data_IF_939171555260
#
_entry.id   IF_939171555260
#
_cell.length_a   1.000
_cell.length_b   1.000
_cell.length_c   1.000
_cell.angle_alpha   90.00
_cell.angle_beta   90.00
_cell.angle_gamma   90.00
#
_symmetry.space_group_name_H-M   'P 1'
#
loop_
_entity.id
_entity.type
_entity.pdbx_description
1 polymer ?
#
# COMPACT_ATOMS: atom_id res chain seq x y z
N UNK A 1 -22.54 84.07 5.48
CA UNK A 1 -21.03 83.44 5.88
C UNK A 1 -20.63 82.14 4.31
N UNK A 2 -19.77 82.78 3.93
CA UNK A 2 -18.96 82.15 2.54
C UNK A 2 -18.10 81.33 3.03
N UNK A 3 -18.31 80.04 2.51
CA UNK A 3 -17.03 78.87 2.74
C UNK A 3 -16.09 79.23 2.12
N UNK A 4 -14.72 79.54 2.60
CA UNK A 4 -13.26 79.86 2.05
C UNK A 4 -13.39 79.24 0.33
N UNK A 5 -13.38 79.78 -0.18
CA UNK A 5 -12.73 79.26 -1.81
C UNK A 5 -11.71 78.22 -1.99
N UNK A 6 -10.70 77.94 -0.66
CA UNK A 6 -9.20 77.34 -0.65
C UNK A 6 -9.68 75.73 -0.77
N UNK A 7 -11.20 75.39 -0.73
CA UNK A 7 -11.36 73.95 -0.81
C UNK A 7 -11.71 73.47 -2.15
N UNK A 8 -11.30 74.50 -3.48
CA UNK A 8 -12.37 74.34 -4.44
C UNK A 8 -11.05 73.17 -5.87
N UNK A 9 -9.90 73.87 -5.66
CA UNK A 9 -8.47 73.61 -6.04
C UNK A 9 -7.94 72.46 -5.68
N UNK A 10 -7.85 72.31 -4.74
CA UNK A 10 -6.52 71.24 -4.25
C UNK A 10 -7.20 69.92 -3.52
N UNK A 11 -8.50 69.74 -4.14
CA UNK A 11 -8.90 68.85 -3.70
C UNK A 11 -8.84 67.05 -4.83
N UNK A 12 -8.84 67.62 -5.76
CA UNK A 12 -8.45 66.16 -6.38
C UNK A 12 -6.76 65.97 -6.47
N UNK A 13 -5.76 67.12 -5.97
CA UNK A 13 -4.25 66.92 -5.89
C UNK A 13 -4.30 65.87 -4.61
N UNK A 14 -5.26 66.40 -3.41
CA UNK A 14 -5.08 65.34 -2.33
C UNK A 14 -5.76 64.40 -2.55
N UNK A 15 -6.82 63.87 -3.04
CA UNK A 15 -7.32 62.64 -3.40
C UNK A 15 -6.25 61.94 -3.80
N UNK A 16 -5.32 62.68 -5.23
CA UNK A 16 -4.38 61.75 -5.81
C UNK A 16 -3.54 61.28 -5.05
N UNK A 17 -2.88 62.33 -4.01
CA UNK A 17 -2.18 61.95 -2.93
C UNK A 17 -2.49 60.56 -2.19
N UNK A 18 -3.38 60.50 -1.60
CA UNK A 18 -4.09 59.78 -0.88
C UNK A 18 -4.36 58.43 -1.56
N UNK A 19 -5.21 58.49 -2.76
CA UNK A 19 -4.65 57.27 -3.56
C UNK A 19 -3.24 56.71 -4.17
N UNK A 20 -2.31 57.07 -4.38
CA UNK A 20 -1.01 56.70 -4.50
C UNK A 20 -0.26 56.53 -3.22
N UNK A 21 -0.66 57.02 -1.47
CA UNK A 21 -0.02 56.63 -0.40
C UNK A 21 -0.66 54.92 0.03
N UNK A 22 -2.47 54.89 -0.63
CA UNK A 22 -3.10 53.60 -0.44
C UNK A 22 -2.66 52.60 -1.43
N UNK A 23 -2.31 52.90 -2.62
CA UNK A 23 -1.32 51.76 -3.79
C UNK A 23 0.01 51.77 -2.75
N UNK A 24 0.68 52.45 -2.45
CA UNK A 24 1.81 52.57 -2.10
C UNK A 24 1.32 51.13 -0.51
N UNK A 25 0.78 51.87 0.47
CA UNK A 25 0.66 50.83 1.86
C UNK A 25 0.40 49.18 1.32
N UNK A 26 -0.82 49.00 0.11
CA UNK A 26 -1.15 48.24 -0.54
C UNK A 26 0.25 47.07 -1.20
N UNK A 27 0.83 47.94 -2.16
CA UNK A 27 1.65 47.61 -2.70
C UNK A 27 2.91 46.85 -1.65
N UNK A 28 3.56 47.78 -0.58
CA UNK A 28 4.33 47.06 0.52
C UNK A 28 3.60 46.19 1.08
N UNK A 29 2.44 45.87 1.93
CA UNK A 29 1.84 44.39 2.34
C UNK A 29 2.10 43.45 1.49
N UNK A 30 1.52 43.48 0.39
CA UNK A 30 1.50 42.76 -0.77
C UNK A 30 3.12 41.65 -0.71
N UNK A 31 4.39 42.64 -0.47
CA UNK A 31 5.18 42.52 -0.77
C UNK A 31 5.79 41.75 0.52
N UNK A 32 5.56 42.29 1.80
CA UNK A 32 5.93 41.63 2.77
C UNK A 32 5.39 40.55 2.87
N UNK A 33 3.58 40.12 2.55
CA UNK A 33 3.29 39.01 2.66
C UNK A 33 4.09 37.96 1.79
N UNK A 34 4.54 38.24 0.31
CA UNK A 34 5.29 37.00 -0.06
C UNK A 34 6.50 37.06 0.65
N UNK A 35 7.65 38.18 1.04
CA UNK A 35 8.35 37.85 2.00
C UNK A 35 8.28 36.77 3.03
N UNK A 36 7.42 36.84 3.34
CA UNK A 36 6.97 36.39 4.51
C UNK A 36 6.45 34.83 4.00
N UNK A 37 6.15 34.51 3.15
CA UNK A 37 5.81 33.28 2.43
C UNK A 37 6.95 32.63 2.04
N UNK A 38 7.92 33.17 1.41
CA UNK A 38 9.05 32.62 0.94
C UNK A 38 10.31 32.39 2.30
N UNK A 39 9.72 32.98 3.38
CA UNK A 39 10.72 32.72 4.33
C UNK A 39 10.11 31.53 5.12
N UNK A 40 8.94 31.39 4.89
CA UNK A 40 8.26 30.49 5.82
C UNK A 40 8.69 29.00 5.18
N UNK A 41 8.20 29.24 3.61
CA UNK A 41 8.99 27.97 2.84
C UNK A 41 10.51 27.60 3.13
N UNK A 42 11.07 28.63 3.06
CA UNK A 42 12.64 28.32 3.14
C UNK A 42 13.09 27.75 4.67
N UNK A 43 12.06 28.12 5.46
CA UNK A 43 12.32 27.37 7.03
C UNK A 43 11.55 25.99 7.09
N UNK A 44 11.01 25.75 6.73
CA UNK A 44 10.08 24.17 6.65
C UNK A 44 11.07 23.64 6.05
N UNK A 45 11.99 23.99 4.59
CA UNK A 45 12.51 23.22 3.96
C UNK A 45 14.08 23.07 4.61
N UNK A 46 14.24 23.86 5.58
CA UNK A 46 15.14 23.71 6.45
C UNK A 46 15.06 22.77 7.70
N UNK A 47 14.36 23.20 8.07
CA UNK A 47 14.06 21.68 8.81
C UNK A 47 13.57 20.20 8.75
N UNK A 48 12.86 20.46 7.48
CA UNK A 48 12.55 18.53 6.60
C UNK A 48 13.79 18.22 6.15
N UNK A 49 14.92 19.23 5.86
CA UNK A 49 16.01 18.63 5.43
C UNK A 49 17.33 18.25 6.11
N UNK A 50 16.86 19.26 7.66
CA UNK A 50 18.03 18.71 9.18
C UNK A 50 17.12 17.02 9.57
N UNK A 51 15.54 17.38 9.55
CA UNK A 51 15.63 16.30 10.15
C UNK A 51 15.85 14.76 9.42
N UNK A 52 15.86 15.19 7.92
CA UNK A 52 15.95 13.89 7.01
C UNK A 52 17.55 13.72 6.84
N UNK A 53 18.86 14.69 7.36
CA UNK A 53 19.73 14.09 8.30
C UNK A 53 19.87 13.59 9.32
N UNK A 54 19.12 13.68 10.15
CA UNK A 54 18.99 12.75 11.23
C UNK A 54 18.62 11.52 11.07
N UNK A 55 17.36 11.61 10.80
CA UNK A 55 17.00 10.55 10.49
C UNK A 55 18.70 9.23 9.16
N UNK A 56 18.70 9.92 8.45
CA UNK A 56 20.37 9.34 8.12
C UNK A 56 21.35 9.12 8.65
N UNK A 57 21.34 10.07 9.28
CA UNK A 57 22.41 9.55 11.09
C UNK A 57 22.29 8.37 11.46
N UNK A 58 20.96 7.99 11.99
CA UNK A 58 20.37 7.32 12.68
C UNK A 58 20.64 6.42 12.09
N UNK A 59 20.29 5.89 10.91
CA UNK A 59 20.34 5.11 9.82
C UNK A 59 21.33 4.66 9.39
N UNK A 60 22.19 5.38 9.29
CA UNK A 60 23.94 5.27 9.04
C UNK A 60 23.99 4.48 10.53
N UNK A 61 23.95 5.07 11.80
CA UNK A 61 24.37 4.08 13.18
C UNK A 61 24.11 3.09 13.29
N UNK A 62 22.42 2.84 13.13
CA UNK A 62 21.86 1.80 13.10
C UNK A 62 22.76 0.66 12.37
N UNK A 63 22.50 0.81 11.08
CA UNK A 63 23.58 0.02 9.56
C UNK A 63 24.71 -0.50 10.00
N UNK A 64 25.84 1.09 10.25
CA UNK A 64 27.16 0.15 11.25
C UNK A 64 26.58 -0.77 12.21
N UNK A 65 25.71 -0.25 13.41
CA UNK A 65 25.77 -1.15 14.69
C UNK A 65 25.16 -2.98 13.89
N UNK A 66 24.33 -2.75 12.82
CA UNK A 66 23.54 -4.05 12.30
C UNK A 66 25.09 -4.69 11.41
N UNK A 67 25.99 -3.67 11.13
CA UNK A 67 27.49 -4.10 9.96
C UNK A 67 27.78 -4.97 10.97
N UNK A 68 28.80 -4.28 12.42
CA UNK A 68 29.48 -4.68 13.15
C UNK A 68 28.18 -5.95 14.08
N UNK A 69 27.72 -6.10 14.04
CA UNK A 69 26.42 -6.80 15.06
C UNK A 69 26.83 -8.35 13.84
N UNK A 70 26.77 -8.37 12.55
CA UNK A 70 26.64 -8.79 11.04
C UNK A 70 28.33 -9.34 11.28
N UNK A 71 29.34 -8.31 11.29
CA UNK A 71 30.39 -8.97 11.48
C UNK A 71 30.66 -10.40 12.53
N UNK A 72 30.54 -9.44 13.79
CA UNK A 72 30.66 -10.27 15.05
C UNK A 72 29.75 -11.74 14.51
N UNK A 73 28.83 -11.39 14.09
CA UNK A 73 27.96 -12.80 13.23
C UNK A 73 28.00 -13.52 12.62
N UNK A 74 29.02 -12.82 11.51
CA UNK A 74 30.08 -13.59 10.50
C UNK A 74 30.89 -14.97 10.84
N UNK A 75 31.28 -15.06 12.23
CA UNK A 75 31.93 -16.26 12.64
C UNK A 75 31.36 -17.01 12.91
N UNK A 76 29.11 -16.77 12.83
CA UNK A 76 28.68 -18.00 12.82
C UNK A 76 27.88 -18.42 12.04
N UNK A 77 27.88 -17.49 11.60
CA UNK A 77 26.49 -17.27 10.34
C UNK A 77 26.13 -17.87 8.71
N UNK A 78 27.30 -18.65 8.38
CA UNK A 78 26.82 -19.43 6.91
C UNK A 78 25.66 -20.28 7.54
N UNK A 79 24.58 -20.25 6.84
CA UNK A 79 23.09 -20.86 7.07
C UNK A 79 23.40 -22.28 7.02
N UNK A 80 24.58 -22.80 6.27
CA UNK A 80 24.90 -23.91 5.95
C UNK A 80 25.37 -24.53 7.04
N UNK A 81 26.36 -23.46 7.90
CA UNK A 81 27.26 -24.55 9.08
C UNK A 81 25.94 -24.59 10.05
N UNK A 82 24.90 -23.61 10.57
CA UNK A 82 24.06 -23.93 11.15
C UNK A 82 22.91 -25.11 11.28
N UNK A 83 23.02 -26.09 11.96
CA UNK A 83 22.04 -27.43 11.91
C UNK A 83 20.74 -26.71 11.98
N UNK A 84 20.14 -25.42 12.34
CA UNK A 84 19.06 -25.07 12.00
C UNK A 84 18.24 -24.65 10.49
N UNK A 85 17.12 -25.40 10.12
CA UNK A 85 16.28 -25.53 9.19
C UNK A 85 16.20 -24.48 8.59
N UNK A 86 16.14 -24.08 7.34
CA UNK A 86 16.30 -22.80 6.54
C UNK A 86 15.38 -22.87 5.10
N UNK A 87 14.65 -22.13 4.65
CA UNK A 87 14.24 -21.82 3.29
C UNK A 87 15.05 -21.04 2.39
N UNK A 88 15.00 -21.44 0.89
CA UNK A 88 15.37 -20.74 0.06
C UNK A 88 14.94 -20.72 -0.77
N UNK A 89 14.94 -19.34 -1.33
CA UNK A 89 14.06 -19.05 -2.66
C UNK A 89 14.41 -18.42 -3.40
N UNK A 90 14.89 -18.90 -5.13
CA UNK A 90 15.22 -18.11 -5.99
C UNK A 90 14.19 -17.81 -6.81
N UNK A 91 14.28 -16.20 -7.29
CA UNK A 91 13.34 -15.45 -8.05
C UNK A 91 13.50 -16.32 -9.58
N UNK A 92 14.54 -16.20 -9.93
CA UNK A 92 15.23 -16.28 -11.41
C UNK A 92 14.82 -18.27 -11.40
N UNK A 93 15.17 -19.41 -10.95
CA UNK A 93 14.62 -20.63 -11.11
C UNK A 93 13.50 -20.71 -10.78
N UNK A 94 12.79 -19.76 -10.26
CA UNK A 94 11.25 -20.19 -9.37
C UNK A 94 11.39 -21.67 -8.96
N UNK A 95 12.09 -21.62 -7.59
CA UNK A 95 12.51 -22.22 -7.13
C UNK A 95 12.91 -22.31 -5.60
N UNK A 96 11.94 -23.27 -5.00
CA UNK A 96 12.22 -22.89 -3.63
C UNK A 96 12.49 -24.62 -2.93
N UNK A 97 13.78 -24.13 -2.24
CA UNK A 97 14.40 -25.46 -1.42
C UNK A 97 14.22 -25.12 0.30
N UNK A 98 14.32 -26.27 1.24
CA UNK A 98 13.75 -26.60 2.53
C UNK A 98 15.01 -27.30 3.00
N UNK A 99 15.85 -26.32 3.87
CA UNK A 99 17.35 -26.84 4.33
C UNK A 99 17.43 -27.10 5.35
N UNK A 100 18.49 -28.66 5.64
CA UNK A 100 19.16 -28.26 6.85
C UNK A 100 20.48 -28.09 6.62
N UNK A 101 21.77 -27.39 7.22
CA UNK A 101 23.03 -27.14 6.26
C UNK A 101 23.05 -27.01 4.53
N UNK A 102 23.80 -28.50 4.01
CA UNK A 102 23.86 -28.51 2.75
C UNK A 102 22.51 -29.45 2.59
N UNK A 103 21.83 -30.47 3.33
CA UNK A 103 21.23 -31.50 3.17
C UNK A 103 19.69 -30.90 2.96
N UNK A 104 19.34 -31.12 1.36
CA UNK A 104 17.67 -30.95 0.94
C UNK A 104 16.91 -31.65 1.80
N UNK A 105 15.65 -30.92 2.43
CA UNK A 105 14.86 -31.70 2.78
C UNK A 105 13.41 -32.00 2.58
N UNK A 106 13.62 -30.44 1.30
CA UNK A 106 12.56 -30.62 0.90
C UNK A 106 12.36 -29.51 -0.70
N UNK A 107 12.14 -29.43 -2.00
CA UNK A 107 12.21 -28.60 -2.94
C UNK A 107 11.11 -28.47 -3.52
N UNK A 108 10.92 -27.61 -4.22
CA UNK A 108 9.21 -27.59 -5.26
C UNK A 108 9.65 -26.25 -6.31
N UNK A 109 8.90 -26.31 -7.07
CA UNK A 109 8.72 -24.79 -7.60
C UNK A 109 7.78 -24.24 -7.76
N UNK A 110 7.99 -22.74 -7.41
CA UNK A 110 6.98 -21.63 -7.32
C UNK A 110 7.45 -20.40 -8.26
N UNK A 111 6.04 -19.77 -7.66
CA UNK A 111 5.52 -18.41 -8.53
C UNK A 111 5.85 -17.39 -7.71
N UNK A 112 6.30 -15.98 -8.80
CA UNK A 112 7.14 -15.11 -7.78
C UNK A 112 6.25 -13.53 -8.69
N UNK A 113 6.84 -13.01 -7.97
CA UNK A 113 6.49 -11.56 -8.31
C UNK A 113 6.90 -10.64 -9.53
N UNK A 114 5.83 -10.72 -10.75
CA UNK A 114 5.97 -10.14 -12.11
C UNK A 114 6.59 -8.97 -12.36
N UNK A 115 6.93 -7.93 -11.12
CA UNK A 115 7.98 -7.01 -11.27
C UNK A 115 6.96 -5.69 -12.37
N UNK A 116 5.77 -6.32 -12.67
CA UNK A 116 4.96 -5.09 -13.14
C UNK A 116 5.01 -3.93 -11.74
N UNK A 117 4.49 -2.61 -12.35
CA UNK A 117 4.11 -1.88 -11.87
C UNK A 117 2.50 -1.33 -11.96
N UNK A 118 1.95 -1.21 -11.03
CA UNK A 118 0.49 -0.78 -11.19
C UNK A 118 0.71 1.01 -10.53
N UNK A 119 -0.02 1.89 -11.49
CA UNK A 119 -0.15 3.18 -11.08
C UNK A 119 -1.42 3.33 -10.20
N UNK A 120 -1.80 3.94 -9.17
CA UNK A 120 -2.89 4.47 -8.74
C UNK A 120 -3.50 5.26 -9.32
N UNK A 121 -4.84 6.00 -8.85
CA UNK A 121 -6.00 6.72 -9.28
C UNK A 121 -5.53 8.01 -9.28
N UNK A 122 -5.66 8.75 -10.30
CA UNK A 122 -5.75 10.58 -10.15
C UNK A 122 -4.25 10.51 -8.97
N UNK A 123 -3.28 10.02 -9.90
CA UNK A 123 -1.79 10.57 -9.02
C UNK A 123 -1.71 9.83 -7.98
N UNK A 124 -2.33 8.85 -7.11
CA UNK A 124 -2.12 8.41 -5.97
C UNK A 124 -1.17 6.85 -6.12
N UNK A 125 -0.72 6.53 -4.95
CA UNK A 125 0.59 5.78 -4.89
C UNK A 125 1.07 4.42 -6.12
N UNK A 126 1.81 4.37 -6.53
CA UNK A 126 2.31 3.57 -7.32
C UNK A 126 2.43 1.93 -6.73
N UNK A 127 1.75 0.91 -7.13
CA UNK A 127 2.47 -0.66 -6.18
C UNK A 127 3.51 -1.65 -7.13
N UNK A 128 4.69 -1.38 -6.79
CA UNK A 128 5.43 -2.52 -7.82
C UNK A 128 5.55 -4.21 -7.13
N UNK A 129 4.64 -5.00 -8.37
CA UNK A 129 5.15 -6.08 -8.00
C UNK A 129 5.86 -7.10 -7.59
N UNK A 130 7.08 -6.71 -6.49
CA UNK A 130 8.54 -7.47 -6.29
C UNK A 130 8.17 -8.56 -5.64
N UNK A 131 9.19 -10.01 -5.42
CA UNK A 131 9.31 -10.43 -4.73
C UNK A 131 10.30 -9.47 -3.78
N UNK A 132 10.30 -9.31 -2.79
CA UNK A 132 11.54 -8.98 -2.05
C UNK A 132 12.59 -9.93 -2.10
N UNK A 133 13.45 -9.29 -1.51
CA UNK A 133 15.14 -9.74 -1.66
C UNK A 133 15.26 -9.68 -0.43
N UNK A 134 16.53 -10.69 -0.11
CA UNK A 134 16.72 -10.94 1.53
C UNK A 134 16.75 -11.75 2.66
N UNK A 135 16.56 -11.56 3.43
CA UNK A 135 16.16 -12.73 4.86
C UNK A 135 14.92 -11.75 5.60
N UNK A 136 14.00 -13.01 5.01
CA UNK A 136 12.59 -12.43 5.73
C UNK A 136 12.82 -13.97 6.97
N UNK A 137 11.87 -13.74 7.89
CA UNK A 137 11.02 -15.06 9.04
C UNK A 137 9.97 -15.50 8.65
N UNK A 138 9.64 -16.88 8.85
CA UNK A 138 8.28 -17.35 9.08
C UNK A 138 7.52 -16.77 10.22
N UNK A 139 6.49 -16.01 10.52
CA UNK A 139 6.26 -14.75 11.71
C UNK A 139 4.83 -15.79 12.42
N UNK A 140 4.22 -16.51 10.69
CA UNK A 140 2.98 -17.19 11.21
C UNK A 140 2.55 -18.17 10.35
N UNK A 141 1.86 -19.26 10.87
CA UNK A 141 1.28 -20.10 9.88
C UNK A 141 -0.63 -20.25 9.96
N UNK A 142 -0.76 -20.64 8.67
CA UNK A 142 -2.23 -20.40 8.72
C UNK A 142 -2.58 -21.42 7.87
N UNK A 143 -4.11 -22.28 8.21
CA UNK A 143 -4.82 -23.22 7.57
C UNK A 143 -5.70 -22.63 7.16
N UNK A 144 -6.38 -22.37 6.07
CA UNK A 144 -7.75 -22.24 4.62
C UNK A 144 -7.02 -21.11 4.82
N UNK A 145 -6.56 -20.03 4.71
CA UNK A 145 -6.40 -18.51 4.91
C UNK A 145 -7.32 -17.94 3.36
N UNK A 146 -8.32 -16.65 4.15
CA UNK A 146 -8.90 -16.10 3.83
C UNK A 146 -8.31 -14.77 3.33
N UNK A 147 -8.30 -14.58 1.90
CA UNK A 147 -7.13 -13.00 1.38
C UNK A 147 -7.74 -12.01 1.63
N UNK A 148 -7.09 -10.91 2.00
CA UNK A 148 -8.13 -9.61 2.27
C UNK A 148 -7.55 -8.92 1.26
N UNK A 149 -7.96 -8.30 0.16
CA UNK A 149 -7.46 -7.63 -1.17
C UNK A 149 -7.03 -6.54 -0.74
N UNK A 150 -5.49 -5.96 -0.62
CA UNK A 150 -5.14 -4.57 -0.65
C UNK A 150 -5.75 -3.68 -1.65
N UNK A 151 -5.86 -2.34 -2.01
CA UNK A 151 -7.09 -1.46 -2.81
C UNK A 151 -6.64 -1.71 -4.25
N UNK A 152 -5.26 -2.19 -4.08
CA UNK A 152 -4.50 -2.17 -5.68
C UNK A 152 -5.30 -3.23 -6.45
N UNK A 153 -5.85 -4.45 -5.64
CA UNK A 153 -6.59 -5.57 -6.46
C UNK A 153 -7.66 -4.98 -7.07
N UNK A 154 -8.70 -3.89 -6.72
CA UNK A 154 -9.79 -3.45 -7.22
C UNK A 154 -8.95 -2.26 -8.63
N UNK A 155 -7.88 -1.49 -7.97
CA UNK A 155 -7.39 -0.86 -9.30
C UNK A 155 -7.63 -1.39 -9.70
N UNK A 156 -6.48 -2.51 -10.19
CA UNK A 156 -6.60 -3.52 -11.10
C UNK A 156 -7.30 -4.06 -11.92
N UNK A 157 -8.64 -4.52 -11.70
CA UNK A 157 -9.68 -4.77 -11.64
C UNK A 157 -10.66 -3.95 -12.68
N UNK A 158 -10.89 -2.57 -12.15
CA UNK A 158 -11.58 -1.90 -13.20
C UNK A 158 -10.74 -1.30 -13.70
N UNK A 159 -9.18 -1.30 -13.47
CA UNK A 159 -8.78 -0.99 -15.25
C UNK A 159 -8.97 -1.66 -16.47
N UNK A 160 -8.81 -3.33 -16.12
CA UNK A 160 -9.15 -4.19 -17.03
C UNK A 160 -10.70 -4.65 -17.15
N UNK A 161 -11.61 -3.75 -16.50
CA UNK A 161 -13.17 -3.69 -17.09
C UNK A 161 -13.50 -2.30 -17.85
N UNK A 162 -12.78 -1.72 -17.57
CA UNK A 162 -12.36 0.28 -18.30
C UNK A 162 -14.45 0.79 -17.12
N UNK A 163 -14.01 0.31 -15.70
CA UNK A 163 -15.10 1.05 -15.09
C UNK A 163 -14.04 1.84 -13.94
N UNK A 164 -14.96 2.93 -12.94
CA UNK A 164 -14.04 3.65 -12.35
C UNK A 164 -13.91 2.82 -10.66
N UNK A 165 -13.60 3.95 -9.68
CA UNK A 165 -13.81 2.94 -8.58
C UNK A 165 -14.40 3.79 -7.38
N UNK A 166 -14.77 3.64 -6.65
CA UNK A 166 -15.63 3.98 -5.29
C UNK A 166 -14.80 3.13 -4.40
N UNK A 167 -14.36 4.07 -3.22
CA UNK A 167 -14.38 3.08 -2.19
C UNK A 167 -15.36 3.75 -1.22
N UNK A 168 -15.72 2.83 -0.44
CA UNK A 168 -17.29 2.30 0.34
C UNK A 168 -16.94 2.81 1.48
N UNK A 169 -17.21 4.09 2.54
CA UNK A 169 -16.82 4.20 3.74
C UNK A 169 -18.25 3.90 4.80
N UNK A 170 -18.03 3.25 5.89
CA UNK A 170 -18.86 3.28 7.20
C UNK A 170 -19.65 4.49 6.84
N UNK A 171 -20.85 4.61 7.11
CA UNK A 171 -22.12 5.64 7.25
C UNK A 171 -21.74 6.18 5.25
N UNK A 172 -21.40 5.57 4.56
CA UNK A 172 -21.66 6.11 3.31
C UNK A 172 -22.55 5.23 2.55
N UNK A 173 -23.32 5.47 1.53
CA UNK A 173 -23.77 5.15 0.36
C UNK A 173 -23.27 5.48 -1.26
N UNK A 174 -23.21 4.24 -1.92
CA UNK A 174 -23.23 4.49 -3.78
C UNK A 174 -24.44 3.83 -4.03
N UNK A 175 -25.03 4.95 -5.20
CA UNK A 175 -26.31 4.55 -5.77
C UNK A 175 -25.52 3.37 -6.76
N UNK A 176 -26.69 2.83 -7.58
CA UNK A 176 -26.85 1.89 -7.83
C UNK A 176 -27.53 2.44 -9.28
N UNK A 177 -27.78 1.54 -10.15
CA UNK A 177 -28.05 2.39 -11.99
C UNK A 177 -29.44 2.02 -11.84
N UNK A 178 -30.38 0.68 -11.01
CA UNK A 178 -31.55 0.35 -10.52
C UNK A 178 -31.77 1.28 -9.44
N UNK A 179 -32.00 2.24 -9.20
CA UNK A 179 -32.22 3.25 -8.01
C UNK A 179 -31.80 2.80 -6.54
N UNK A 180 -31.14 1.37 -6.41
CA UNK A 180 -30.79 0.89 -4.67
C UNK A 180 -29.66 1.28 -4.75
N UNK A 181 -29.27 1.35 -3.67
CA UNK A 181 -27.67 1.64 -2.65
C UNK A 181 -26.76 0.69 -2.12
N UNK A 182 -25.60 1.08 -2.49
CA UNK A 182 -24.82 0.15 -1.78
C UNK A 182 -24.38 0.67 -0.45
N UNK A 183 -24.09 0.22 0.92
CA UNK A 183 -24.26 0.49 2.16
C UNK A 183 -23.18 -0.20 2.47
N UNK A 184 -23.11 0.21 4.51
CA UNK A 184 -22.17 -1.11 4.71
C UNK A 184 -23.23 -0.81 6.39
N UNK A 185 -23.57 -2.40 6.53
CA UNK A 185 -24.40 -2.59 7.96
C UNK A 185 -23.26 -3.68 8.57
N UNK A 186 -22.70 -2.86 9.58
CA UNK A 186 -22.10 -4.22 10.79
C UNK A 186 -20.98 -4.08 10.10
N UNK A 187 -20.92 -5.37 9.89
CA UNK A 187 -19.50 -6.11 9.15
C UNK A 187 -19.75 -6.67 7.39
N UNK A 188 -21.13 -6.29 7.05
CA UNK A 188 -21.35 -6.37 5.82
C UNK A 188 -21.87 -5.53 4.90
N UNK A 189 -21.62 -5.88 3.26
CA UNK A 189 -21.93 -5.04 2.20
C UNK A 189 -23.44 -5.32 2.32
N UNK A 190 -24.29 -4.37 2.15
CA UNK A 190 -25.15 -4.77 1.69
C UNK A 190 -26.04 -3.17 0.35
N UNK A 191 -26.90 -4.50 -0.18
CA UNK A 191 -27.74 -3.13 -1.09
C UNK A 191 -29.38 -3.11 -0.51
N UNK A 192 -29.75 -1.45 -0.55
CA UNK A 192 -30.15 -0.86 -0.06
C UNK A 192 -31.62 -0.79 -1.28
N UNK A 193 -32.59 -1.31 -1.29
CA UNK A 193 -33.36 -0.92 -2.21
C UNK A 193 -34.55 0.20 -1.94
N UNK A 194 -35.20 0.87 -2.85
CA UNK A 194 -35.93 2.09 -2.79
C UNK A 194 -37.02 1.57 -1.24
N UNK A 195 -37.53 0.57 -1.76
CA UNK A 195 -38.54 -0.04 -0.80
C UNK A 195 -38.26 -0.67 0.41
N UNK A 196 -37.09 -0.22 1.14
CA UNK A 196 -36.24 0.02 2.25
C UNK A 196 -35.48 -1.69 2.65
N UNK A 197 -35.82 -2.69 1.91
CA UNK A 197 -35.22 -3.67 1.93
C UNK A 197 -34.20 -3.83 1.62
N UNK A 198 -33.07 -4.23 2.77
CA UNK A 198 -31.54 -4.82 2.53
C UNK A 198 -31.45 -6.39 2.58
N UNK A 199 -30.79 -6.38 1.50
CA UNK A 199 -29.60 -7.79 0.67
C UNK A 199 -28.68 -8.06 1.20
N UNK A 200 -28.09 -8.71 1.70
CA UNK A 200 -26.07 -8.95 2.12
C UNK A 200 -25.91 -8.70 0.11
N UNK A 201 -25.09 -8.39 -0.38
CA UNK A 201 -24.15 -8.06 -1.68
C UNK A 201 -23.48 -9.79 -1.27
N UNK A 202 -23.15 -10.78 -2.40
CA UNK A 202 -22.43 -11.71 -2.49
C UNK A 202 -21.14 -11.86 -2.11
N UNK A 203 -20.71 -12.48 -1.12
CA UNK A 203 -19.14 -12.48 -0.44
C UNK A 203 -18.11 -12.34 -1.71
N UNK A 204 -17.01 -11.85 -1.05
CA UNK A 204 -16.13 -11.16 -2.06
C UNK A 204 -15.42 -12.83 -2.81
N UNK A 205 -15.54 -12.62 -4.33
CA UNK A 205 -15.14 -13.94 -5.10
C UNK A 205 -13.84 -12.95 -6.21
N UNK A 206 -13.10 -13.82 -6.20
CA UNK A 206 -11.92 -13.11 -7.42
C UNK A 206 -12.53 -12.81 -8.74
N UNK A 207 -13.20 -11.88 -9.61
CA UNK A 207 -13.60 -11.60 -10.64
C UNK A 207 -15.14 -11.44 -10.77
N UNK A 208 -15.78 -11.82 -9.17
CA UNK A 208 -17.18 -10.74 -9.20
C UNK A 208 -17.05 -9.63 -8.05
N UNK A 209 -15.84 -8.96 -8.14
CA UNK A 209 -16.08 -7.31 -7.59
C UNK A 209 -17.90 -7.08 -7.54
N UNK A 210 -17.69 -5.72 -6.36
CA UNK A 210 -19.32 -5.31 -6.36
C UNK A 210 -18.97 -4.20 -7.21
N UNK A 211 -20.25 -3.99 -8.08
CA UNK A 211 -19.97 -2.76 -8.99
C UNK A 211 -21.39 -1.93 -9.02
N UNK A 212 -21.19 -1.10 -8.84
CA UNK A 212 -22.67 0.01 -8.52
C UNK A 212 -22.20 1.41 -9.32
N UNK A 213 -22.75 2.06 -10.14
CA UNK A 213 -23.05 2.96 -10.73
C UNK A 213 -22.05 3.63 -11.96
N UNK A 214 -21.52 2.69 -12.34
CA UNK A 214 -20.23 2.16 -13.50
C UNK A 214 -18.71 1.62 -12.92
N UNK A 215 -19.32 1.98 -11.51
CA UNK A 215 -17.52 1.88 -10.34
C UNK A 215 -17.53 0.27 -10.04
N UNK A 216 -16.32 -0.34 -9.57
CA UNK A 216 -15.96 -1.04 -8.50
C UNK A 216 -16.24 -0.30 -7.19
N UNK A 217 -16.65 -1.40 -6.36
CA UNK A 217 -16.92 -0.60 -5.08
C UNK A 217 -15.93 -1.22 -4.17
N UNK A 218 -14.82 -0.41 -3.77
CA UNK A 218 -13.82 -1.17 -2.56
C UNK A 218 -14.68 -1.54 -1.15
N UNK A 219 -14.85 -2.55 -0.89
CA UNK A 219 -15.45 -2.61 0.65
C UNK A 219 -14.59 -2.42 1.69
N UNK A 220 -15.16 -1.65 2.73
CA UNK A 220 -14.13 -1.07 3.90
C UNK A 220 -13.63 -2.90 4.75
N UNK A 221 -12.62 -2.43 4.97
CA UNK A 221 -11.79 -3.54 5.89
C UNK A 221 -12.71 -4.24 6.69
N UNK A 222 -12.70 -5.35 7.33
CA UNK A 222 -13.19 -5.93 7.92
C UNK A 222 -14.25 -6.25 7.61
N UNK A 223 -14.98 -6.01 6.28
CA UNK A 223 -16.50 -6.47 5.60
C UNK A 223 -15.89 -7.94 5.55
N UNK A 224 -17.46 -8.91 5.20
CA UNK A 224 -17.21 -10.02 4.76
C UNK A 224 -16.95 -10.09 3.22
N UNK A 225 -16.91 -9.04 2.78
CA UNK A 225 -17.35 -9.13 1.03
C UNK A 225 -15.84 -8.60 0.38
N UNK A 226 -14.58 -8.14 1.81
CA UNK A 226 -13.41 -8.04 1.54
C UNK A 226 -12.31 -9.29 1.86
N UNK A 227 -13.30 -10.42 2.11
CA UNK A 227 -12.83 -11.69 2.43
C UNK A 227 -12.87 -13.04 1.88
N UNK A 228 -12.02 -13.02 0.46
CA UNK A 228 -11.73 -13.98 -0.16
C UNK A 228 -11.38 -14.93 -0.26
N UNK A 229 -11.98 -16.79 0.10
CA UNK A 229 -11.56 -17.76 0.23
C UNK A 229 -11.28 -18.16 -0.63
N UNK A 230 -9.98 -19.37 -0.45
CA UNK A 230 -9.23 -19.60 -1.83
C UNK A 230 -8.05 -19.82 -2.35
N UNK A 231 -8.25 -17.97 -2.63
CA UNK A 231 -7.52 -17.33 -3.31
C UNK A 231 -5.53 -17.88 -2.90
N UNK A 232 -5.37 -18.17 -1.71
CA UNK A 232 -4.07 -18.15 -1.20
C UNK A 232 -4.32 -19.83 -0.96
N UNK A 233 -4.60 -20.62 -1.18
CA UNK A 233 -4.73 -22.15 -1.76
C UNK A 233 -5.01 -22.40 -0.09
N UNK A 234 -4.41 -23.73 0.47
CA UNK A 234 -4.93 -24.58 1.39
C UNK A 234 -4.05 -23.95 2.94
N UNK A 235 -2.82 -23.44 2.48
CA UNK A 235 -2.01 -23.09 3.76
C UNK A 235 -1.22 -21.76 3.07
N UNK A 236 -1.12 -21.08 4.39
CA UNK A 236 0.22 -19.93 4.67
C UNK A 236 0.75 -19.64 5.61
N UNK A 237 2.35 -19.51 4.92
CA UNK A 237 3.29 -18.97 5.88
C UNK A 237 3.43 -17.80 5.88
N UNK A 238 3.35 -16.76 7.07
CA UNK A 238 3.20 -15.37 7.07
C UNK A 238 4.65 -15.30 6.87
N UNK A 239 5.26 -13.68 6.56
CA UNK A 239 6.60 -13.33 6.37
C UNK A 239 6.45 -11.87 6.52
N UNK A 240 5.96 -11.78 6.95
CA UNK A 240 5.83 -9.93 7.51
C UNK A 240 5.60 -9.13 6.16
N UNK A 241 5.09 -7.90 6.03
CA UNK A 241 5.08 -6.71 5.68
C UNK A 241 3.92 -6.84 4.16
N UNK A 242 3.12 -7.68 4.14
CA UNK A 242 1.78 -8.38 3.07
C UNK A 242 2.52 -9.78 2.67
N UNK A 243 3.91 -10.11 2.68
CA UNK A 243 4.19 -11.36 1.78
C UNK A 243 4.29 -12.34 3.03
N UNK A 244 3.94 -13.68 1.75
CA UNK A 244 3.63 -14.99 2.35
C UNK A 244 4.24 -16.34 1.19
N UNK A 245 4.41 -17.26 1.90
CA UNK A 245 4.98 -18.39 1.10
C UNK A 245 3.03 -18.77 1.36
N UNK A 246 2.39 -19.10 -0.13
CA UNK A 246 1.26 -19.47 -0.02
C UNK A 246 0.63 -20.79 -1.09
N UNK A 247 -0.64 -21.60 -0.86
CA UNK A 247 -0.86 -22.06 -2.02
C UNK A 247 -1.58 -21.35 -2.92
N UNK A 248 -2.30 -21.93 -4.02
CA UNK A 248 -2.88 -20.86 -5.09
C UNK A 248 -3.98 -21.82 -5.61
N UNK A 249 -5.43 -21.09 -5.98
CA UNK A 249 -6.13 -21.23 -7.27
C UNK A 249 -6.20 -21.55 -8.43
N UNK A 250 -4.70 -20.82 -8.76
CA UNK A 250 -4.16 -21.19 -10.14
C UNK A 250 -2.81 -21.90 -10.21
N UNK A 251 -2.92 -23.18 -10.23
CA UNK A 251 -1.90 -24.25 -10.08
C UNK A 251 -0.59 -24.26 -11.44
N UNK A 252 -1.49 -23.44 -12.60
CA UNK A 252 -0.64 -23.70 -13.63
C UNK A 252 0.19 -22.28 -13.46
N UNK A 253 -0.02 -21.39 -12.72
CA UNK A 253 1.17 -20.33 -12.66
C UNK A 253 2.33 -20.26 -12.02
N UNK A 254 2.66 -21.96 -11.90
CA UNK A 254 3.68 -22.43 -10.96
C UNK A 254 4.50 -22.42 -12.07
N UNK A 255 6.18 -22.08 -11.14
CA UNK A 255 7.17 -22.16 -12.47
C UNK A 255 6.68 -20.77 -13.38
N UNK A 256 6.21 -19.73 -12.91
CA UNK A 256 6.38 -17.95 -13.93
C UNK A 256 6.34 -16.77 -12.80
N UNK A 257 7.10 -15.92 -13.29
CA UNK A 257 6.95 -14.33 -12.46
C UNK A 257 5.68 -13.96 -12.83
N UNK A 258 4.68 -14.23 -11.91
CA UNK A 258 3.37 -13.43 -12.25
C UNK A 258 2.14 -13.04 -11.09
N UNK A 259 2.70 -13.27 -9.59
CA UNK A 259 2.39 -12.90 -8.64
C UNK A 259 2.46 -11.44 -8.47
N UNK A 260 2.05 -11.22 -6.94
CA UNK A 260 2.18 -9.52 -6.91
C UNK A 260 2.67 -9.29 -5.95
N UNK A 261 3.85 -10.32 -5.41
CA UNK A 261 5.03 -10.32 -4.74
C UNK A 261 5.26 -11.47 -3.63
N UNK A 262 3.81 -12.27 -3.43
CA UNK A 262 3.65 -13.73 -2.86
C UNK A 262 4.50 -14.64 -3.38
N UNK A 263 4.72 -15.63 -2.80
CA UNK A 263 5.34 -16.60 -3.29
C UNK A 263 4.75 -17.36 -3.72
N UNK A 264 3.76 -18.58 -4.54
CA UNK A 264 3.18 -19.54 -4.89
C UNK A 264 3.63 -20.69 -4.96
N UNK A 265 3.16 -21.77 -4.22
CA UNK A 265 3.05 -23.10 -4.25
C UNK A 265 1.72 -23.93 -4.89
N UNK A 266 1.76 -25.10 -5.22
CA UNK A 266 0.82 -26.03 -5.23
C UNK A 266 0.28 -26.14 -4.17
N UNK A 267 -0.64 -26.65 -3.79
CA UNK A 267 -1.76 -26.77 -2.69
C UNK A 267 -1.14 -27.61 -1.60
N UNK A 268 -0.31 -29.10 -2.51
CA UNK A 268 0.20 -29.92 -1.89
C UNK A 268 1.18 -29.59 -1.38
N UNK A 269 2.27 -28.97 -2.06
CA UNK A 269 3.75 -28.71 -1.62
C UNK A 269 3.14 -27.68 -0.68
N UNK A 270 2.65 -26.57 -0.11
CA UNK A 270 2.55 -25.32 0.97
C UNK A 270 1.80 -26.41 2.26
N UNK A 271 1.42 -27.75 2.15
CA UNK A 271 0.76 -28.18 2.60
C UNK A 271 1.86 -29.22 3.85
N UNK A 272 2.67 -29.80 2.71
CA UNK A 272 4.27 -30.30 3.14
C UNK A 272 5.26 -29.61 3.74
N UNK A 273 5.34 -28.46 2.94
CA UNK A 273 6.34 -27.51 3.66
C UNK A 273 5.83 -27.02 5.12
N UNK A 274 4.60 -26.98 4.77
CA UNK A 274 3.97 -26.30 6.41
C UNK A 274 3.62 -26.90 7.63
N UNK A 275 3.95 -28.46 7.32
CA UNK A 275 4.40 -29.65 8.17
C UNK A 275 5.06 -29.44 8.89
N UNK A 276 6.10 -29.03 8.01
CA UNK A 276 8.40 -29.48 8.30
C UNK A 276 8.82 -27.59 8.78
N UNK A 277 7.87 -26.83 8.76
CA UNK A 277 8.22 -25.52 8.98
C UNK A 277 8.13 -25.02 10.10
N UNK A 278 8.54 -24.19 10.93
CA UNK A 278 8.43 -23.76 12.23
C UNK A 278 8.52 -21.96 12.29
N UNK A 279 7.64 -21.73 13.24
CA UNK A 279 7.69 -20.11 13.29
C UNK A 279 8.96 -19.81 14.12
N UNK A 280 9.20 -18.91 13.29
CA UNK A 280 10.91 -18.52 13.65
C UNK A 280 11.84 -18.78 12.55
N UNK A 281 11.51 -19.75 11.23
CA UNK A 281 12.51 -20.17 10.36
C UNK A 281 12.71 -19.27 9.28
N UNK A 282 13.66 -19.38 9.30
CA UNK A 282 14.98 -18.28 8.15
C UNK A 282 14.00 -17.97 6.95
N UNK A 283 14.10 -17.34 5.81
CA UNK A 283 13.79 -17.63 4.42
C UNK A 283 14.45 -16.42 4.22
N UNK A 284 15.65 -17.31 3.03
CA UNK A 284 16.47 -16.26 2.32
C UNK A 284 16.32 -16.29 0.57
N UNK A 285 15.44 -14.79 0.09
CA UNK A 285 15.03 -14.91 -1.32
C UNK A 285 16.22 -14.32 -1.95
N UNK A 286 16.49 -14.37 -3.11
CA UNK A 286 17.42 -13.90 -4.17
C UNK A 286 16.95 -14.20 -5.67
#
# INVERSE_FOLDING_TARGET
>A
MGVPKFFRSGGWIAWGLIGAVLLLMVGSSALFARTALKRHERDVSRMVFNDNLQLLEEVKRSSGALSDSVSNTSETGDPASSNTPYIVVSIEDHRLWYKQGEKVLFTTQVATGSGKVLDGAAGGSQWKFETPRGRLTVQAKEQDPSWVPPDWHFVEQARKRGLGIVRLERGQSVSANDGSQITVRGTEVVKRYPDGREEPVGAGVEGREIVAGGNIIIPPYGSTQRKYKGVLGTHRLVLGDGYALHGTDKPETIGRSVSHGCVRLRNEDIATLYSMVAVGTPVYIY
#
